data_IF_648981999090
#
_entry.id   IF_648981999090
#
_cell.length_a   1.000
_cell.length_b   1.000
_cell.length_c   1.000
_cell.angle_alpha   90.00
_cell.angle_beta   90.00
_cell.angle_gamma   90.00
#
_symmetry.space_group_name_H-M   'P 1'
#
loop_
_entity.id
_entity.type
_entity.pdbx_description
1 polymer ?
#
# COMPACT_ATOMS: atom_id res chain seq x y z
N UNK A 1 -7.13 -23.17 27.91
CA UNK A 1 -5.24 -22.68 27.70
C UNK A 1 -6.31 -21.59 27.07
N UNK A 2 -6.59 -19.85 27.22
CA UNK A 2 -7.08 -18.99 26.33
C UNK A 2 -5.36 -18.57 25.92
N UNK A 3 -4.65 -18.73 24.04
CA UNK A 3 -3.74 -18.43 23.92
C UNK A 3 -3.45 -16.86 24.14
N UNK A 4 -2.36 -16.66 24.87
CA UNK A 4 -1.53 -15.12 25.29
C UNK A 4 -2.35 -14.04 24.21
N UNK A 5 -2.76 -13.50 24.33
CA UNK A 5 -3.53 -12.27 23.48
C UNK A 5 -2.43 -11.26 23.74
N UNK A 6 -1.10 -11.62 22.57
CA UNK A 6 -0.32 -10.94 22.15
C UNK A 6 -1.01 -9.39 21.86
N UNK A 7 -1.52 -8.06 23.07
CA UNK A 7 -2.26 -6.80 22.54
C UNK A 7 -0.94 -5.97 22.50
N UNK A 8 0.08 -5.86 22.04
CA UNK A 8 0.87 -5.06 22.43
C UNK A 8 0.18 -3.83 21.03
N UNK A 9 1.22 -2.60 21.38
CA UNK A 9 1.30 -1.59 20.30
C UNK A 9 1.60 -2.07 18.74
N UNK A 10 2.47 -2.43 19.04
CA UNK A 10 3.49 -3.16 17.97
C UNK A 10 2.66 -4.16 17.39
N UNK A 11 2.24 -4.45 17.96
CA UNK A 11 1.15 -5.80 17.17
C UNK A 11 -0.40 -4.96 16.48
N UNK A 12 -0.51 -4.09 16.93
CA UNK A 12 -1.81 -3.33 17.04
C UNK A 12 -1.53 -2.85 15.18
N UNK A 13 -0.28 -1.90 15.36
CA UNK A 13 0.43 -1.17 14.15
C UNK A 13 0.39 -2.76 13.02
N UNK A 14 1.05 -3.25 13.36
CA UNK A 14 1.05 -4.90 12.20
C UNK A 14 -0.28 -5.01 11.80
N UNK A 15 -1.24 -5.46 12.24
CA UNK A 15 -2.70 -5.57 11.92
C UNK A 15 -3.15 -4.20 11.74
N UNK A 16 -3.07 -3.03 11.68
CA UNK A 16 -3.14 -1.87 11.05
C UNK A 16 -2.94 -2.24 9.61
N UNK A 17 -1.18 -1.85 9.37
CA UNK A 17 -0.75 -2.60 8.13
C UNK A 17 -1.53 -2.76 7.16
N UNK A 18 -1.62 -4.32 7.67
CA UNK A 18 -2.51 -5.69 7.10
C UNK A 18 -3.68 -5.18 6.37
N UNK A 19 -4.27 -4.82 7.41
CA UNK A 19 -5.93 -4.17 7.19
C UNK A 19 -5.63 -2.76 6.10
N UNK A 20 -4.86 -2.32 6.05
CA UNK A 20 -4.36 -1.04 4.99
C UNK A 20 -4.21 -1.92 3.50
N UNK A 21 -3.24 -2.80 3.59
CA UNK A 21 -3.14 -3.73 2.68
C UNK A 21 -3.40 -4.51 1.69
N UNK A 22 -4.38 -5.35 2.90
CA UNK A 22 -5.28 -6.38 2.08
C UNK A 22 -6.19 -6.09 1.24
N UNK A 23 -7.17 -4.94 1.49
CA UNK A 23 -7.76 -4.40 0.07
C UNK A 23 -7.28 -3.76 -1.00
N UNK A 24 -5.98 -3.22 -1.03
CA UNK A 24 -5.18 -2.97 -2.65
C UNK A 24 -4.88 -5.00 -3.28
N UNK A 25 -4.32 -5.71 -2.22
CA UNK A 25 -4.26 -6.80 -2.23
C UNK A 25 -5.70 -7.60 -3.43
N UNK A 26 -6.40 -7.59 -2.72
CA UNK A 26 -7.50 -8.19 -3.30
C UNK A 26 -8.11 -7.32 -4.53
N UNK A 27 -7.87 -6.07 -4.82
CA UNK A 27 -8.57 -5.35 -6.07
C UNK A 27 -6.97 -5.49 -6.92
N UNK A 28 -6.00 -5.29 -6.93
CA UNK A 28 -4.98 -6.05 -7.85
C UNK A 28 -5.18 -7.32 -8.20
N UNK A 29 -6.07 -8.28 -7.79
CA UNK A 29 -6.34 -9.41 -8.14
C UNK A 29 -7.40 -9.26 -9.40
N UNK A 30 -8.58 -8.80 -8.47
CA UNK A 30 -9.93 -7.96 -9.67
C UNK A 30 -9.30 -7.77 -10.86
N UNK A 31 -8.59 -6.75 -10.49
CA UNK A 31 -7.86 -6.09 -11.42
C UNK A 31 -7.55 -6.46 -12.58
N UNK A 32 -6.69 -7.80 -12.06
CA UNK A 32 -6.22 -8.86 -13.32
C UNK A 32 -7.04 -9.17 -14.17
N UNK A 33 -7.95 -9.73 -13.45
CA UNK A 33 -9.51 -10.69 -13.63
C UNK A 33 -9.91 -9.90 -14.72
N UNK A 34 -10.33 -8.63 -14.51
CA UNK A 34 -11.35 -7.79 -15.51
C UNK A 34 -10.64 -7.09 -16.59
N UNK A 35 -8.91 -6.61 -16.25
CA UNK A 35 -8.42 -5.69 -16.97
C UNK A 35 -7.74 -6.29 -17.29
N UNK A 36 -7.53 -7.26 -18.24
CA UNK A 36 -6.40 -7.82 -18.29
C UNK A 36 -5.42 -6.95 -18.63
N UNK A 37 -3.95 -7.02 -18.86
CA UNK A 37 -2.79 -6.53 -19.46
C UNK A 37 -2.67 -5.05 -18.89
N UNK A 38 -3.64 -4.41 -17.99
CA UNK A 38 -3.43 -2.61 -17.92
C UNK A 38 -2.70 -2.61 -16.57
N UNK A 39 -2.65 -3.57 -15.38
CA UNK A 39 -1.83 -3.35 -14.28
C UNK A 39 -0.25 -3.95 -15.19
N UNK A 40 0.29 -4.67 -16.34
CA UNK A 40 1.12 -5.39 -16.49
C UNK A 40 1.82 -3.58 -17.59
N UNK A 41 0.83 -2.58 -17.91
CA UNK A 41 0.95 -1.39 -18.49
C UNK A 41 1.95 -0.21 -17.64
N UNK A 42 0.71 -0.39 -16.57
CA UNK A 42 1.81 0.37 -15.18
C UNK A 42 3.19 -0.13 -14.57
N UNK A 43 3.35 -1.72 -14.99
CA UNK A 43 4.48 -2.28 -14.31
C UNK A 43 5.56 -1.97 -15.30
N UNK A 44 5.05 -2.03 -16.94
CA UNK A 44 6.02 -1.24 -17.65
C UNK A 44 6.78 -0.23 -17.31
N UNK A 45 5.76 0.93 -17.46
CA UNK A 45 5.89 2.36 -17.27
C UNK A 45 7.06 2.44 -15.72
N UNK A 46 6.68 1.81 -14.83
CA UNK A 46 7.48 1.82 -13.95
C UNK A 46 9.30 1.28 -13.38
N UNK A 47 9.03 -0.01 -14.59
CA UNK A 47 10.42 -0.68 -14.89
C UNK A 47 11.43 0.73 -15.57
N UNK A 48 10.22 1.47 -16.54
CA UNK A 48 11.05 2.34 -17.31
C UNK A 48 11.78 3.66 -16.82
N UNK A 49 10.89 3.90 -15.85
CA UNK A 49 11.16 5.63 -14.45
C UNK A 49 12.26 4.67 -13.95
N UNK A 50 11.97 3.24 -13.73
CA UNK A 50 13.20 3.24 -12.52
C UNK A 50 14.42 3.34 -13.56
N UNK A 51 14.93 2.71 -15.05
CA UNK A 51 15.46 2.81 -15.86
C UNK A 51 16.35 4.29 -15.82
N UNK A 52 15.51 5.67 -16.22
CA UNK A 52 15.65 6.84 -16.25
C UNK A 52 16.04 7.35 -14.86
N UNK A 53 15.87 6.35 -13.77
CA UNK A 53 16.80 6.98 -12.61
C UNK A 53 18.04 6.07 -12.56
N UNK A 54 18.20 5.13 -13.08
CA UNK A 54 19.47 4.47 -13.12
C UNK A 54 20.70 5.06 -14.34
N UNK A 55 19.69 5.81 -15.27
CA UNK A 55 20.66 6.24 -16.46
C UNK A 55 21.04 8.15 -15.75
N UNK A 56 20.51 8.56 -14.69
CA UNK A 56 20.53 9.47 -14.32
C UNK A 56 21.90 9.09 -12.50
N UNK A 57 22.04 8.06 -12.68
CA UNK A 57 23.13 7.72 -12.05
C UNK A 57 23.01 6.69 -10.39
N UNK A 58 21.88 6.91 -10.26
CA UNK A 58 20.97 6.01 -9.05
C UNK A 58 21.12 4.70 -9.06
N UNK A 59 21.77 4.14 -8.24
CA UNK A 59 21.53 2.75 -7.49
C UNK A 59 20.33 2.18 -7.03
N UNK A 60 19.87 0.80 -7.55
CA UNK A 60 18.51 0.21 -7.05
C UNK A 60 18.60 0.57 -5.77
N UNK A 61 19.45 0.07 -4.69
CA UNK A 61 19.49 0.53 -3.88
C UNK A 61 19.12 2.15 -2.96
N UNK A 62 19.48 2.94 -3.32
CA UNK A 62 18.91 4.50 -3.06
C UNK A 62 17.69 4.99 -3.85
N UNK A 63 17.11 4.20 -5.26
CA UNK A 63 16.18 4.46 -5.69
C UNK A 63 15.03 3.61 -4.59
N UNK A 64 15.31 2.63 -4.32
CA UNK A 64 14.40 2.21 -3.31
C UNK A 64 14.71 2.61 -1.93
N UNK A 65 15.28 3.28 -1.15
CA UNK A 65 15.34 4.14 0.15
C UNK A 65 14.92 5.62 0.74
N UNK A 66 15.11 5.68 -1.16
CA UNK A 66 14.54 7.35 -1.13
C UNK A 66 12.44 7.17 -1.92
N UNK A 67 12.45 6.04 -2.41
CA UNK A 67 11.04 5.82 -2.74
C UNK A 67 11.08 6.79 -4.06
N UNK A 68 12.10 7.02 -5.18
CA UNK A 68 12.33 7.53 -5.68
C UNK A 68 11.07 7.55 -6.96
N UNK A 69 10.83 6.11 -7.64
CA UNK A 69 9.85 5.90 -8.65
C UNK A 69 8.17 6.36 -7.62
N UNK A 70 8.13 5.93 -7.05
CA UNK A 70 6.87 5.78 -6.18
C UNK A 70 6.61 7.70 -6.19
N UNK A 71 7.43 8.17 -5.43
CA UNK A 71 7.05 9.64 -6.26
C UNK A 71 7.21 10.38 -7.14
N UNK A 72 7.56 9.86 -8.42
CA UNK A 72 7.39 9.99 -9.38
C UNK A 72 5.92 9.45 -10.01
N UNK A 73 5.40 8.47 -9.55
CA UNK A 73 3.89 7.99 -9.68
C UNK A 73 3.51 9.44 -9.15
N UNK A 74 3.12 9.71 -7.78
CA UNK A 74 2.35 10.64 -7.05
C UNK A 74 2.25 11.92 -8.02
N UNK A 75 3.59 12.16 -8.20
CA UNK A 75 3.73 13.67 -9.17
C UNK A 75 2.59 13.15 -10.34
N UNK A 76 2.97 12.22 -11.28
CA UNK A 76 1.85 12.29 -12.43
C UNK A 76 0.18 11.95 -11.70
N UNK A 77 0.16 11.65 -10.67
CA UNK A 77 -1.20 10.82 -10.58
C UNK A 77 -2.02 12.04 -9.39
N UNK A 78 -1.19 12.29 -8.41
CA UNK A 78 -1.69 13.55 -7.54
C UNK A 78 -1.37 14.66 -8.11
N UNK A 79 0.12 14.84 -8.30
CA UNK A 79 0.39 16.71 -8.82
C UNK A 79 0.80 16.76 -7.38
N UNK A 80 1.69 16.09 -6.36
CA UNK A 80 2.63 16.22 -5.61
C UNK A 80 2.99 15.26 -4.84
N UNK A 81 4.02 14.60 -4.15
CA UNK A 81 4.97 13.93 -3.89
C UNK A 81 3.75 13.61 -1.96
N UNK A 82 3.68 11.95 -2.00
CA UNK A 82 2.96 11.87 -1.34
C UNK A 82 3.98 10.78 -0.12
N UNK A 83 4.00 11.21 1.28
CA UNK A 83 5.22 9.94 1.81
C UNK A 83 4.56 10.44 3.36
N UNK A 84 4.04 9.17 3.64
CA UNK A 84 3.82 8.84 5.11
C UNK A 84 4.62 8.23 5.88
N UNK A 85 6.17 8.21 5.89
CA UNK A 85 7.33 8.04 6.27
C UNK A 85 7.18 9.55 7.07
N UNK A 86 6.64 9.66 8.36
CA UNK A 86 7.31 10.78 9.49
C UNK A 86 9.12 10.72 9.90
N UNK A 87 9.61 9.54 9.48
CA UNK A 87 10.91 9.35 10.34
C UNK A 87 12.39 9.60 8.91
N UNK A 88 11.43 9.75 7.62
CA UNK A 88 12.21 10.59 6.19
C UNK A 88 12.55 11.61 6.64
N UNK A 89 13.18 12.16 7.91
CA UNK A 89 13.74 13.34 7.74
C UNK A 89 15.35 13.42 6.35
N UNK A 90 14.25 14.88 6.19
CA UNK A 90 15.46 15.45 4.73
C UNK A 90 16.45 15.90 5.47
N UNK A 91 17.31 15.37 6.14
CA UNK A 91 18.25 15.79 7.08
C UNK A 91 19.66 15.92 6.38
N UNK A 92 19.37 15.34 5.39
CA UNK A 92 20.88 14.83 4.39
C UNK A 92 20.86 15.60 3.52
N UNK A 93 20.48 16.82 2.74
CA UNK A 93 20.81 17.20 1.15
C UNK A 93 20.79 18.65 1.49
N UNK A 94 21.90 19.05 2.30
CA UNK A 94 22.45 20.36 1.82
C UNK A 94 23.08 20.64 0.43
N UNK A 95 22.71 21.11 -0.39
CA UNK A 95 22.45 21.42 -1.74
C UNK A 95 22.49 20.69 -3.11
N UNK A 96 22.26 19.09 -2.73
CA UNK A 96 21.49 18.11 -3.83
C UNK A 96 20.21 17.97 -3.98
N UNK A 97 19.91 18.19 -3.26
CA UNK A 97 18.08 17.79 -2.63
C UNK A 97 17.29 18.22 -3.79
N UNK A 98 17.80 19.82 -4.41
CA UNK A 98 17.07 20.47 -5.72
C UNK A 98 17.05 20.18 -6.88
N UNK A 99 18.53 19.38 -7.02
CA UNK A 99 18.75 18.06 -8.27
C UNK A 99 17.62 17.21 -8.44
N UNK A 100 17.39 16.45 -7.23
CA UNK A 100 17.14 15.18 -6.97
C UNK A 100 15.81 15.63 -7.44
N UNK A 101 14.63 16.71 -6.97
CA UNK A 101 13.63 16.98 -7.01
C UNK A 101 13.63 17.81 -8.32
N UNK A 102 14.07 18.13 -9.40
CA UNK A 102 14.19 18.48 -10.91
C UNK A 102 14.41 17.23 -11.50
N UNK A 103 15.18 16.26 -11.36
CA UNK A 103 15.20 15.06 -11.94
C UNK A 103 13.77 14.28 -11.83
N UNK A 104 13.17 13.71 -10.49
CA UNK A 104 12.27 13.52 -10.22
C UNK A 104 10.71 14.24 -11.10
N UNK A 105 10.97 15.35 -10.94
CA UNK A 105 9.90 16.43 -11.53
C UNK A 105 10.11 16.07 -13.48
N UNK A 106 10.92 16.38 -13.88
CA UNK A 106 11.10 15.72 -15.17
C UNK A 106 11.11 14.28 -15.20
N UNK A 107 11.57 13.24 -15.03
CA UNK A 107 10.75 12.30 -15.32
C UNK A 107 9.74 12.10 -14.78
N UNK A 108 8.75 12.09 -13.87
CA UNK A 108 7.64 12.16 -14.25
C UNK A 108 7.15 12.95 -15.40
N UNK A 109 7.31 14.12 -15.53
CA UNK A 109 7.03 14.91 -16.96
C UNK A 109 6.87 14.25 -17.96
N UNK A 110 8.36 13.48 -18.31
CA UNK A 110 8.80 12.46 -19.32
C UNK A 110 7.18 11.50 -19.54
N UNK A 111 6.93 10.47 -18.63
CA UNK A 111 6.18 9.61 -18.39
C UNK A 111 4.53 9.62 -18.63
N UNK A 112 4.34 11.11 -17.86
CA UNK A 112 2.86 11.67 -18.03
C UNK A 112 2.06 11.38 -19.53
N UNK A 113 3.24 11.61 -20.41
CA UNK A 113 1.79 11.85 -21.48
C UNK A 113 1.26 10.05 -21.86
N UNK A 114 2.57 9.24 -21.53
CA UNK A 114 1.58 7.51 -21.70
C UNK A 114 1.57 7.45 -20.77
N UNK A 115 1.04 7.71 -19.41
CA UNK A 115 -0.01 7.17 -18.67
C UNK A 115 -1.48 8.18 -18.82
N UNK A 116 -1.24 8.39 -19.47
CA UNK A 116 -2.60 9.62 -20.10
C UNK A 116 -2.81 9.53 -21.50
N UNK A 117 -2.17 8.09 -21.90
CA UNK A 117 -3.11 7.31 -23.24
C UNK A 117 -4.06 5.83 -22.89
N UNK A 118 -3.68 6.06 -21.33
CA UNK A 118 -4.64 4.91 -20.95
C UNK A 118 -5.55 5.24 -19.92
N UNK A 119 -6.37 4.68 -19.96
CA UNK A 119 -7.39 4.38 -18.90
C UNK A 119 -7.59 3.48 -18.02
N UNK A 120 -7.19 3.87 -16.83
CA UNK A 120 -7.21 3.38 -15.58
C UNK A 120 -8.33 3.57 -14.39
N UNK A 121 -9.52 2.89 -14.55
CA UNK A 121 -10.48 3.55 -14.04
C UNK A 121 -11.03 2.67 -12.64
N UNK A 122 -9.76 1.59 -12.27
CA UNK A 122 -9.78 0.59 -10.93
C UNK A 122 -8.71 2.01 -10.24
N UNK A 123 -8.20 2.69 -10.66
CA UNK A 123 -6.64 3.17 -9.64
C UNK A 123 -7.44 4.44 -9.36
N UNK A 124 -9.05 4.89 -9.41
CA UNK A 124 -9.75 6.35 -9.05
C UNK A 124 -9.29 6.46 -7.26
N UNK A 125 -9.63 5.18 -6.61
CA UNK A 125 -8.89 5.14 -5.49
C UNK A 125 -7.80 4.69 -4.66
N UNK A 126 -7.21 4.00 -5.69
CA UNK A 126 -6.17 3.70 -5.08
C UNK A 126 -4.26 4.42 -6.06
N UNK A 127 -3.39 4.43 -5.43
CA UNK A 127 -2.07 5.13 -5.42
C UNK A 127 -1.74 4.32 -6.87
N UNK A 128 -0.92 4.46 -7.99
CA UNK A 128 -0.45 3.78 -8.96
C UNK A 128 0.80 2.93 -8.45
N UNK A 129 1.31 3.69 -7.78
CA UNK A 129 2.58 3.27 -7.05
C UNK A 129 2.30 1.68 -5.91
N UNK A 130 1.11 1.98 -5.19
CA UNK A 130 1.04 0.85 -4.34
C UNK A 130 0.42 -0.45 -5.42
N UNK A 131 -0.50 0.18 -6.76
CA UNK A 131 -1.24 -1.19 -7.75
C UNK A 131 -0.04 -1.73 -8.39
N UNK A 132 1.09 -0.86 -8.44
CA UNK A 132 2.35 -1.73 -9.29
C UNK A 132 3.29 -2.61 -8.31
N UNK A 133 3.22 -1.98 -6.90
CA UNK A 133 4.24 -2.39 -5.79
C UNK A 133 3.62 -3.27 -5.13
N UNK A 134 2.87 -4.30 -5.20
CA UNK A 134 1.84 -5.06 -4.12
C UNK A 134 2.44 -5.77 -3.20
N UNK A 135 1.85 -6.43 -2.74
CA UNK A 135 2.78 -6.99 -1.10
C UNK A 135 3.29 -8.64 -1.75
N UNK A 136 5.14 -8.38 -1.63
CA UNK A 136 5.32 -9.78 -1.63
C UNK A 136 5.00 -10.53 -0.86
N UNK A 137 3.83 -11.35 -1.29
CA UNK A 137 2.83 -12.45 -0.33
C UNK A 137 4.00 -13.48 0.50
N UNK A 138 4.54 -14.14 -0.59
CA UNK A 138 6.07 -15.38 -0.25
C UNK A 138 6.82 -14.52 1.01
N UNK A 139 7.20 -13.73 0.61
CA UNK A 139 8.32 -13.15 1.43
C UNK A 139 7.73 -12.43 2.91
N UNK A 140 6.65 -12.06 3.28
CA UNK A 140 5.77 -11.55 4.00
C UNK A 140 4.90 -13.22 5.08
N UNK A 141 4.48 -14.30 4.18
CA UNK A 141 4.16 -15.39 4.58
C UNK A 141 5.37 -15.91 5.57
N UNK A 142 6.37 -16.07 4.71
CA UNK A 142 8.30 -16.52 5.60
C UNK A 142 8.30 -15.53 6.20
N UNK A 143 8.26 -14.21 6.27
CA UNK A 143 8.74 -13.68 7.73
C UNK A 143 7.46 -14.01 8.80
N UNK A 144 6.86 -14.16 8.20
CA UNK A 144 5.57 -14.19 9.70
C UNK A 144 5.36 -15.78 10.33
N UNK A 145 6.29 -16.61 9.71
CA UNK A 145 6.25 -18.02 10.46
C UNK A 145 7.59 -18.09 10.79
N UNK A 146 8.38 -17.31 10.34
CA UNK A 146 9.34 -17.01 11.18
C UNK A 146 9.51 -16.44 12.60
N UNK A 147 9.09 -15.08 12.74
CA UNK A 147 8.57 -14.37 13.73
C UNK A 147 7.82 -14.65 14.44
N UNK A 148 6.28 -15.23 14.09
CA UNK A 148 5.09 -15.70 15.22
C UNK A 148 5.77 -16.75 16.23
N UNK A 149 6.41 -17.69 15.81
CA UNK A 149 6.96 -18.85 16.90
C UNK A 149 7.73 -18.49 17.85
N UNK A 150 8.60 -17.53 17.89
CA UNK A 150 9.66 -16.54 18.68
C UNK A 150 8.53 -15.75 19.14
N UNK A 151 7.61 -14.95 18.90
CA UNK A 151 6.63 -14.09 19.39
C UNK A 151 5.69 -14.70 20.53
N UNK A 152 5.22 -15.96 19.96
CA UNK A 152 3.98 -17.05 21.04
C UNK A 152 4.94 -17.35 21.99
N UNK A 153 6.54 -17.58 22.20
CA UNK A 153 7.05 -18.50 23.43
C UNK A 153 7.85 -17.21 24.24
N UNK A 154 7.54 -16.23 23.88
CA UNK A 154 7.58 -14.88 24.76
C UNK A 154 6.82 -15.07 26.04
N UNK A 155 7.75 -14.90 27.52
CA UNK A 155 6.83 -14.55 28.54
C UNK A 155 6.57 -13.42 28.66
N UNK A 156 5.31 -13.22 29.55
CA UNK A 156 4.75 -11.92 29.72
C UNK A 156 5.33 -11.17 30.47
N UNK A 157 5.09 -10.07 30.38
CA UNK A 157 5.97 -8.71 30.48
C UNK A 157 7.61 -8.57 30.13
N UNK A 158 8.30 -9.50 28.99
CA UNK A 158 9.54 -9.12 28.26
C UNK A 158 9.01 -8.33 27.43
N UNK A 159 9.82 -7.27 27.09
CA UNK A 159 10.13 -6.37 25.97
C UNK A 159 10.49 -6.81 24.44
N UNK A 160 9.21 -6.63 23.34
CA UNK A 160 10.25 -7.81 22.77
C UNK A 160 10.52 -6.73 21.12
N UNK A 161 11.57 -7.25 21.03
CA UNK A 161 12.07 -6.30 20.11
C UNK A 161 11.55 -5.89 19.08
N UNK A 162 11.76 -4.32 18.89
CA UNK A 162 10.64 -4.22 17.48
C UNK A 162 11.00 -4.79 15.88
N UNK A 163 11.86 -4.89 15.83
CA UNK A 163 11.89 -5.43 14.53
C UNK A 163 11.38 -6.94 14.37
N UNK A 164 10.66 -7.75 14.62
CA UNK A 164 10.07 -8.54 14.90
C UNK A 164 8.52 -8.33 14.66
N UNK A 165 8.35 -7.13 14.53
CA UNK A 165 6.84 -6.56 14.37
C UNK A 165 7.35 -5.70 12.74
N UNK A 166 8.24 -5.52 12.23
CA UNK A 166 8.75 -5.09 11.17
C UNK A 166 8.76 -6.15 10.12
N UNK A 167 7.32 -6.20 9.57
CA UNK A 167 7.07 -6.96 8.70
C UNK A 167 7.40 -6.25 7.12
N UNK A 168 7.83 -7.64 6.10
CA UNK A 168 7.94 -6.05 4.47
C UNK A 168 6.43 -6.08 4.13
N UNK A 169 5.38 -5.44 4.75
CA UNK A 169 4.22 -4.74 4.33
C UNK A 169 4.53 -3.69 3.69
N UNK A 170 3.88 -3.18 3.44
CA UNK A 170 3.99 -1.54 2.39
C UNK A 170 2.40 -1.27 2.25
N UNK A 171 2.34 0.29 3.28
CA UNK A 171 1.46 0.39 3.72
C UNK A 171 0.56 1.27 2.70
N UNK A 172 -0.39 1.27 2.18
CA UNK A 172 -1.07 1.86 0.75
C UNK A 172 -1.41 3.26 1.15
N UNK A 173 -1.35 3.99 0.42
CA UNK A 173 -1.91 5.52 0.62
C UNK A 173 -2.97 5.73 -0.12
N UNK A 174 -4.48 5.98 0.72
CA UNK A 174 -5.72 5.99 -0.07
C UNK A 174 -5.61 7.16 -0.82
N UNK A 175 -5.89 7.49 -2.63
CA UNK A 175 -6.35 8.41 -3.39
C UNK A 175 -7.96 8.80 -2.73
N UNK A 176 -7.88 10.22 -2.71
CA UNK A 176 -9.49 10.75 -2.43
C UNK A 176 -9.86 11.61 -3.70
N UNK A 177 -10.36 10.80 -4.82
CA UNK A 177 -10.61 11.62 -6.01
C UNK A 177 -11.21 12.64 -5.98
N UNK A 178 -10.86 13.76 -6.87
CA UNK A 178 -11.10 15.43 -6.46
C UNK A 178 -10.26 16.50 -5.75
N UNK A 179 -9.66 15.46 -4.49
CA UNK A 179 -8.55 16.52 -4.32
C UNK A 179 -7.56 16.63 -4.82
N UNK A 180 -6.82 17.89 -4.52
CA UNK A 180 -5.73 18.44 -5.28
C UNK A 180 -4.97 18.98 -4.00
N UNK A 181 -4.00 19.04 -3.77
CA UNK A 181 -3.18 19.48 -2.54
C UNK A 181 -1.91 19.85 -3.07
N UNK A 182 -1.94 21.29 -3.34
CA UNK A 182 -1.06 22.20 -3.81
C UNK A 182 0.29 22.43 -2.54
N UNK A 183 1.67 22.18 -2.94
CA UNK A 183 2.37 22.65 -1.68
C UNK A 183 3.29 23.75 -2.80
N UNK A 184 3.31 24.68 -2.65
CA UNK A 184 4.19 25.73 -3.25
C UNK A 184 5.19 25.81 -2.61
N UNK A 185 6.54 25.17 -2.27
CA UNK A 185 7.49 25.62 -1.16
C UNK A 185 8.28 26.64 -2.59
N UNK A 186 7.82 27.83 -2.00
CA UNK A 186 8.28 28.99 -3.44
C UNK A 186 9.24 29.71 -2.92
N UNK A 187 10.45 30.21 -3.02
CA UNK A 187 11.44 31.09 -2.78
C UNK A 187 11.20 32.23 -2.17
N UNK A 188 9.75 32.79 -2.36
CA UNK A 188 9.09 33.72 -2.02
C UNK A 188 8.63 33.79 -0.29
N UNK A 189 8.21 34.83 0.34
CA UNK A 189 8.69 34.98 2.18
C UNK A 189 7.39 34.21 2.37
N UNK A 190 6.44 33.37 1.31
CA UNK A 190 5.23 33.19 1.73
C UNK A 190 5.31 31.62 1.29
N UNK A 191 5.56 30.40 1.74
CA UNK A 191 5.22 29.04 1.23
C UNK A 191 3.87 29.04 1.85
N UNK A 192 2.42 28.42 0.83
CA UNK A 192 1.40 28.22 1.43
C UNK A 192 1.25 26.49 1.01
N UNK A 193 0.53 26.36 1.76
CA UNK A 193 -0.26 24.92 1.90
C UNK A 193 -1.52 24.84 1.68
N UNK A 194 -1.96 24.60 0.64
CA UNK A 194 -3.52 24.57 0.19
C UNK A 194 -4.19 23.31 -0.35
N UNK A 195 -5.43 23.17 -0.23
CA UNK A 195 -6.55 22.12 -0.56
C UNK A 195 -7.92 22.68 -1.80
N UNK A 196 -7.52 22.09 -2.99
CA UNK A 196 -8.54 22.44 -3.53
C UNK A 196 -9.72 20.89 -4.10
N UNK A 197 -10.57 21.41 -3.75
CA UNK A 197 -11.81 20.27 -3.90
C UNK A 197 -12.75 20.33 -4.92
N UNK A 198 -12.92 19.20 -5.43
CA UNK A 198 -13.68 18.88 -6.41
C UNK A 198 -15.28 19.12 -5.30
N UNK A 199 -16.53 19.45 -6.07
CA UNK A 199 -17.57 19.85 -5.96
C UNK A 199 -18.29 18.55 -5.56
N UNK A 200 -18.11 17.51 -7.11
CA UNK A 200 -18.99 16.11 -6.72
C UNK A 200 -18.13 15.38 -5.32
N UNK A 201 -17.40 15.57 -4.57
CA UNK A 201 -16.89 14.77 -4.07
C UNK A 201 -17.34 13.67 -2.98
N UNK A 202 -17.94 12.69 -2.44
CA UNK A 202 -17.70 12.35 -0.97
C UNK A 202 -17.96 12.44 0.34
N UNK A 203 -18.48 12.61 1.00
CA UNK A 203 -18.56 13.16 2.21
C UNK A 203 -17.33 12.32 2.91
N UNK A 204 -17.04 11.24 2.46
CA UNK A 204 -16.03 10.12 3.16
C UNK A 204 -14.95 10.61 2.55
N UNK A 205 -14.88 10.82 1.11
CA UNK A 205 -13.42 12.04 0.33
C UNK A 205 -13.05 13.02 0.95
N UNK A 206 -14.06 13.88 0.92
CA UNK A 206 -13.86 15.09 1.55
C UNK A 206 -12.95 14.96 3.22
N UNK A 207 -13.55 14.00 4.00
CA UNK A 207 -13.09 13.91 5.32
C UNK A 207 -11.71 13.46 5.12
N UNK A 208 -11.58 12.22 4.18
CA UNK A 208 -9.98 11.78 3.99
C UNK A 208 -9.28 12.65 3.28
N UNK A 209 -9.41 13.90 2.41
CA UNK A 209 -8.96 14.94 1.67
C UNK A 209 -8.33 15.92 2.90
N UNK A 210 -9.47 16.32 4.15
CA UNK A 210 -8.65 17.17 4.93
C UNK A 210 -7.86 16.48 5.84
N UNK A 211 -8.05 15.42 5.99
CA UNK A 211 -7.25 15.12 7.27
C UNK A 211 -6.00 14.34 6.64
N UNK A 212 -5.66 13.94 5.40
CA UNK A 212 -4.10 14.12 5.00
C UNK A 212 -3.93 15.46 4.04
N UNK A 213 -4.70 16.53 4.35
CA UNK A 213 -4.06 18.37 4.38
C UNK A 213 -3.71 18.92 5.89
N UNK A 214 -4.31 18.13 7.00
CA UNK A 214 -3.83 18.51 8.14
C UNK A 214 -2.35 17.75 8.52
N UNK A 215 -2.39 16.44 7.95
CA UNK A 215 -0.78 15.97 7.82
C UNK A 215 -0.05 16.75 7.29
N UNK A 216 -0.05 17.30 6.32
CA UNK A 216 0.80 17.73 5.67
C UNK A 216 0.83 19.45 6.08
N UNK A 217 0.20 19.79 6.52
CA UNK A 217 0.34 21.13 7.14
C UNK A 217 1.05 20.77 8.24
N UNK A 218 0.90 20.15 9.04
CA UNK A 218 1.40 19.69 10.26
C UNK A 218 3.01 19.68 10.56
N UNK A 219 3.07 18.62 9.00
CA UNK A 219 4.74 18.46 8.66
C UNK A 219 5.71 19.48 8.21
N UNK A 220 4.58 20.67 7.30
CA UNK A 220 4.70 21.84 6.85
C UNK A 220 5.71 22.87 8.29
N UNK A 221 4.51 22.62 9.25
CA UNK A 221 4.86 23.25 10.68
C UNK A 221 5.98 23.27 11.00
N UNK A 222 6.16 22.05 11.04
CA UNK A 222 7.27 21.37 11.68
C UNK A 222 8.77 21.25 11.37
N UNK A 223 8.62 21.37 10.02
CA UNK A 223 9.96 21.89 8.92
C UNK A 223 10.35 23.58 9.32
N UNK A 224 8.92 24.38 9.68
CA UNK A 224 9.49 25.49 9.61
C UNK A 224 9.78 26.07 10.98
N UNK A 225 9.55 25.20 12.17
CA UNK A 225 9.23 25.55 13.75
C UNK A 225 10.34 24.79 14.37
N UNK A 226 10.59 23.45 14.30
CA UNK A 226 10.84 22.11 14.79
C UNK A 226 9.75 21.84 15.18
N UNK A 227 10.19 19.95 15.65
CA UNK A 227 9.08 19.19 16.48
C UNK A 227 8.77 19.47 17.60
N UNK A 228 10.26 19.73 18.45
CA UNK A 228 9.94 19.88 19.52
C UNK A 228 8.72 21.32 20.22
N UNK A 229 8.81 22.51 19.16
CA UNK A 229 8.18 23.55 19.42
C UNK A 229 6.81 24.00 18.92
N UNK A 230 6.54 23.25 18.10
CA UNK A 230 5.40 22.95 17.62
C UNK A 230 4.38 22.33 18.24
N UNK A 231 3.22 22.83 19.03
CA UNK A 231 2.12 22.15 19.29
C UNK A 231 1.01 21.90 18.92
N UNK A 232 0.76 22.82 17.82
CA UNK A 232 -0.17 22.65 17.05
C UNK A 232 -0.07 21.29 15.91
N UNK A 233 1.31 21.14 15.94
CA UNK A 233 1.27 20.42 14.91
C UNK A 233 1.64 18.87 15.23
N UNK A 234 1.98 19.05 16.71
CA UNK A 234 2.24 17.35 17.57
C UNK A 234 0.66 17.29 18.04
N UNK A 235 -0.38 18.44 17.95
CA UNK A 235 -2.18 18.09 18.48
C UNK A 235 -1.88 17.44 16.87
N UNK A 236 -2.06 17.81 15.76
CA UNK A 236 -2.41 17.39 14.50
C UNK A 236 -2.16 16.37 14.29
N UNK A 237 -0.92 15.73 14.43
CA UNK A 237 -0.18 14.53 13.99
C UNK A 237 -0.38 13.19 15.20
N UNK A 238 -0.73 13.45 16.54
CA UNK A 238 -1.48 12.55 17.36
C UNK A 238 -2.57 11.61 17.00
N UNK A 239 -3.29 12.07 16.62
CA UNK A 239 -4.30 10.81 15.73
C UNK A 239 -3.64 10.27 14.61
N UNK A 240 -2.61 10.47 13.78
CA UNK A 240 -2.08 9.72 12.72
C UNK A 240 -0.39 9.02 13.55
N UNK A 241 -0.53 9.13 14.85
CA UNK A 241 0.45 8.34 15.58
C UNK A 241 -0.27 7.04 16.14
N UNK A 242 -1.69 6.94 16.72
CA UNK A 242 -2.06 6.36 16.93
C UNK A 242 -2.44 5.03 16.30
N UNK A 243 -2.19 3.84 16.39
CA UNK A 243 -2.81 2.83 15.45
C UNK A 243 -4.26 2.92 14.64
N UNK A 244 -4.54 2.84 13.53
CA UNK A 244 -6.12 3.06 13.25
C UNK A 244 -7.28 1.87 13.33
N UNK A 245 -7.61 2.22 14.16
CA UNK A 245 -8.87 1.37 14.78
C UNK A 245 -9.93 0.63 13.40
N UNK A 246 -9.00 -0.18 13.53
CA UNK A 246 -10.05 -1.54 12.03
C UNK A 246 -11.43 -0.79 12.07
N UNK A 247 -11.99 0.05 11.38
CA UNK A 247 -13.34 0.35 10.84
C UNK A 247 -14.21 -0.35 10.25
N UNK A 248 -13.34 -1.76 9.28
CA UNK A 248 -14.53 -2.85 8.47
C UNK A 248 -14.63 -3.96 9.46
N UNK A 249 -15.84 -4.73 8.74
CA UNK A 249 -16.57 -5.98 9.60
C UNK A 249 -15.30 -7.24 9.03
N UNK A 250 -14.67 -7.02 8.01
CA UNK A 250 -13.55 -7.80 7.41
C UNK A 250 -11.99 -7.33 8.03
N UNK A 251 -11.95 -6.92 9.05
CA UNK A 251 -11.11 -6.20 9.63
C UNK A 251 -10.30 -7.48 10.38
N UNK A 252 -9.03 -7.92 10.25
CA UNK A 252 -8.10 -8.53 10.73
C UNK A 252 -7.95 -8.27 12.40
N UNK A 253 -8.80 -9.04 12.99
CA UNK A 253 -8.71 -8.65 14.41
C UNK A 253 -7.52 -9.35 15.26
N UNK A 254 -7.02 -10.40 14.81
CA UNK A 254 -7.05 -11.69 16.01
C UNK A 254 -5.68 -12.01 14.78
N UNK A 255 -4.50 -12.64 15.30
CA UNK A 255 -3.41 -13.19 14.93
C UNK A 255 -3.43 -14.16 13.92
N UNK A 256 -4.54 -15.35 14.21
CA UNK A 256 -4.72 -16.17 13.88
C UNK A 256 -5.63 -15.63 12.23
N UNK A 257 -6.23 -15.05 11.94
CA UNK A 257 -7.28 -14.03 10.57
C UNK A 257 -5.96 -13.59 10.09
N UNK A 258 -4.50 -13.63 10.36
CA UNK A 258 -3.56 -12.89 9.58
C UNK A 258 -3.11 -13.48 8.81
N UNK A 259 -2.69 -15.15 9.46
CA UNK A 259 -2.03 -16.34 8.30
C UNK A 259 -3.33 -16.40 7.10
N UNK A 260 -4.90 -16.53 7.76
CA UNK A 260 -5.96 -16.87 7.01
C UNK A 260 -5.78 -16.37 6.03
N UNK A 261 -6.01 -14.70 6.01
CA UNK A 261 -6.14 -13.85 5.24
C UNK A 261 -4.61 -13.85 3.90
N UNK A 262 -3.73 -13.83 3.98
CA UNK A 262 -2.65 -14.18 3.50
C UNK A 262 -2.18 -15.44 2.94
N UNK A 263 -2.48 -16.64 3.37
CA UNK A 263 -2.91 -17.86 2.83
C UNK A 263 -3.93 -17.78 1.71
N UNK A 264 -5.12 -17.48 1.96
CA UNK A 264 -6.17 -17.41 1.70
C UNK A 264 -5.56 -16.69 -0.08
N UNK A 265 -5.15 -15.65 0.64
CA UNK A 265 -4.10 -14.95 -0.95
C UNK A 265 -2.84 -15.58 -1.92
N UNK A 266 -2.55 -16.17 -0.40
CA UNK A 266 -1.04 -16.96 -1.70
C UNK A 266 -1.68 -18.09 -2.88
N UNK A 267 -2.43 -19.41 -1.94
CA UNK A 267 -3.06 -20.39 -2.65
C UNK A 267 -3.94 -19.97 -3.44
N UNK A 268 -4.75 -18.52 -3.98
CA UNK A 268 -5.44 -17.81 -5.12
C UNK A 268 -4.01 -17.37 -6.28
N UNK A 269 -3.10 -16.58 -5.67
CA UNK A 269 -2.14 -16.82 -6.71
C UNK A 269 -1.15 -17.90 -7.32
N UNK A 270 -0.92 -18.99 -6.28
CA UNK A 270 -0.83 -20.83 -7.05
C UNK A 270 -1.74 -21.26 -8.03
N UNK A 271 -2.78 -21.22 -7.67
CA UNK A 271 -3.78 -21.46 -8.15
C UNK A 271 -3.66 -20.74 -10.02
N UNK A 272 -3.82 -19.50 -10.02
CA UNK A 272 -3.43 -19.20 -11.15
C UNK A 272 -2.33 -19.56 -11.79
N UNK A 273 -1.03 -19.61 -11.31
CA UNK A 273 -0.15 -19.58 -11.83
C UNK A 273 -0.20 -21.72 -12.36
N UNK A 274 -0.75 -22.72 -11.55
CA UNK A 274 -0.93 -23.80 -11.69
C UNK A 274 -1.68 -23.92 -12.99
N UNK A 275 -2.95 -22.80 -12.80
CA UNK A 275 -4.57 -23.09 -13.75
C UNK A 275 -3.72 -22.65 -15.37
N UNK A 276 -2.78 -21.97 -15.75
CA UNK A 276 -1.94 -21.37 -16.43
C UNK A 276 -1.17 -22.78 -16.97
N UNK A 277 -0.61 -23.70 -16.45
CA UNK A 277 -0.09 -24.64 -17.15
C UNK A 277 -0.62 -25.71 -17.51
N UNK A 278 -1.67 -26.33 -16.33
CA UNK A 278 -2.08 -27.60 -16.13
C UNK A 278 -3.70 -27.47 -15.17
N UNK A 279 -4.62 -27.39 -15.69
CA UNK A 279 -6.22 -27.11 -15.51
C UNK A 279 -6.33 -27.95 -14.25
N UNK A 280 -6.59 -29.42 -14.65
CA UNK A 280 -6.66 -30.33 -13.61
C UNK A 280 -6.13 -30.51 -12.54
N UNK A 281 -6.68 -30.57 -11.27
CA UNK A 281 -5.66 -30.17 -9.95
C UNK A 281 -4.92 -29.00 -9.82
N UNK A 282 -5.31 -27.93 -9.95
CA UNK A 282 -4.47 -26.92 -10.09
C UNK A 282 -4.78 -26.23 -8.47
N UNK A 283 -6.00 -26.75 -7.97
CA UNK A 283 -6.37 -25.86 -6.69
C UNK A 283 -5.55 -26.89 -5.47
N UNK A 284 -5.35 -28.40 -5.90
CA UNK A 284 -5.02 -29.31 -4.85
C UNK A 284 -3.45 -28.97 -4.75
N UNK A 285 -2.72 -28.41 -6.08
CA UNK A 285 -1.41 -27.89 -5.68
C UNK A 285 -1.24 -26.60 -5.51
N UNK A 286 -2.01 -25.64 -5.59
CA UNK A 286 -2.12 -24.47 -5.20
C UNK A 286 -2.27 -24.64 -3.72
N UNK A 287 -2.78 -25.44 -3.09
CA UNK A 287 -2.97 -25.57 -1.24
C UNK A 287 -1.91 -26.67 -0.73
N UNK A 288 -1.09 -27.54 -1.38
CA UNK A 288 -0.06 -28.19 -1.34
C UNK A 288 0.93 -27.01 -1.23
N UNK A 289 1.86 -26.14 -1.95
CA UNK A 289 2.48 -24.85 -2.53
C UNK A 289 1.98 -24.60 -1.14
N UNK A 290 0.73 -23.85 -0.96
CA UNK A 290 0.57 -22.81 0.56
C UNK A 290 1.46 -23.32 1.84
N UNK A 291 0.81 -24.85 2.65
CA UNK A 291 0.97 -26.20 3.00
C UNK A 291 2.41 -26.10 3.25
N UNK A 292 3.31 -26.16 2.01
CA UNK A 292 4.63 -26.22 1.70
C UNK A 292 5.44 -25.35 2.05
N UNK A 293 4.71 -23.69 1.90
CA UNK A 293 5.63 -22.60 2.45
C UNK A 293 5.34 -21.96 4.06
N UNK A 294 4.35 -22.50 4.49
CA UNK A 294 4.55 -22.75 6.22
C UNK A 294 4.82 -23.34 6.92
N UNK A 295 5.15 -24.75 6.29
CA UNK A 295 5.84 -25.72 6.88
C UNK A 295 4.53 -26.51 7.68
N UNK A 296 2.88 -26.82 7.30
CA UNK A 296 1.83 -26.85 7.98
C UNK A 296 1.60 -28.39 7.34
N UNK A 297 1.22 -29.27 8.76
CA UNK A 297 0.48 -30.43 8.36
C UNK A 297 -0.46 -30.60 7.75
N UNK A 298 -0.43 -31.52 7.11
CA UNK A 298 -1.19 -32.27 5.69
C UNK A 298 -2.91 -32.10 6.46
N UNK A 299 -2.91 -32.02 7.78
CA UNK A 299 -4.54 -32.04 8.33
C UNK A 299 -4.88 -30.66 8.12
N UNK A 300 -4.06 -29.58 7.66
CA UNK A 300 -4.63 -28.32 7.49
C UNK A 300 -5.25 -28.04 5.82
N UNK A 301 -5.12 -28.86 5.13
CA UNK A 301 -5.45 -28.77 3.84
C UNK A 301 -6.49 -28.29 4.10
N UNK A 302 -8.26 -28.94 4.47
CA UNK A 302 -9.00 -28.00 4.91
C UNK A 302 -9.46 -26.60 5.23
N UNK A 303 -8.56 -26.44 5.71
CA UNK A 303 -8.18 -24.69 6.45
C UNK A 303 -8.20 -24.31 5.54
N UNK A 304 -6.83 -24.47 4.52
CA UNK A 304 -6.26 -23.57 3.37
C UNK A 304 -7.39 -23.35 2.33
N UNK A 305 -8.10 -24.53 2.45
CA UNK A 305 -8.65 -24.47 1.37
C UNK A 305 -10.29 -23.86 1.32
N UNK A 306 -11.03 -23.37 2.93
CA UNK A 306 -11.83 -22.44 3.09
C UNK A 306 -11.29 -21.10 2.98
N UNK A 307 -9.80 -20.74 3.50
CA UNK A 307 -9.17 -19.84 3.42
C UNK A 307 -9.09 -19.18 2.28
N UNK A 308 -8.70 -19.97 1.04
CA UNK A 308 -8.61 -19.74 -0.09
C UNK A 308 -10.27 -19.18 -0.83
N UNK A 309 -11.49 -20.35 -0.47
CA UNK A 309 -12.55 -19.78 -0.98
C UNK A 309 -13.28 -18.78 -0.13
N UNK A 310 -12.88 -18.06 0.69
CA UNK A 310 -13.27 -16.96 1.51
C UNK A 310 -12.81 -15.63 0.83
N UNK A 311 -11.07 -16.15 0.41
CA UNK A 311 -10.71 -15.05 -0.42
C UNK A 311 -11.08 -14.88 -2.13
N UNK A 312 -11.27 -15.98 -2.17
CA UNK A 312 -12.03 -15.79 -3.86
C UNK A 312 -13.44 -15.31 -3.37
N UNK A 313 -14.41 -15.49 -2.86
CA UNK A 313 -15.20 -14.74 -2.55
C UNK A 313 -15.01 -13.02 -2.57
N UNK A 314 -14.55 -12.90 -2.30
CA UNK A 314 -13.69 -11.04 -2.08
C UNK A 314 -13.45 -10.62 -3.28
N UNK A 315 -13.04 -11.12 -3.88
CA UNK A 315 -11.93 -10.87 -5.72
C UNK A 315 -13.51 -10.68 -6.13
N UNK A 316 -13.97 -11.77 -6.19
CA UNK A 316 -15.09 -12.00 -7.30
C UNK A 316 -16.52 -11.05 -6.89
N UNK A 317 -16.65 -10.63 -5.56
CA UNK A 317 -17.61 -9.20 -5.62
C UNK A 317 -16.53 -7.61 -5.76
N UNK A 318 -15.11 -7.90 -5.66
CA UNK A 318 -14.48 -6.52 -6.36
C UNK A 318 -14.27 -6.60 -8.03
N UNK A 319 -14.41 -7.73 -8.96
CA UNK A 319 -14.98 -8.43 -10.13
C UNK A 319 -15.84 -7.29 -10.39
N UNK A 320 -17.26 -8.36 -9.78
CA UNK A 320 -18.29 -7.43 -9.68
C UNK A 320 -18.84 -5.71 -9.80
N UNK A 321 -17.81 -5.33 -8.85
CA UNK A 321 -17.95 -3.95 -8.74
C UNK A 321 -17.12 -3.11 -9.61
N UNK A 322 -16.16 -3.56 -10.38
CA UNK A 322 -15.12 -3.54 -11.46
C UNK A 322 -16.36 -3.34 -12.54
N UNK A 323 -16.52 -3.96 -13.04
CA UNK A 323 -17.62 -4.33 -14.39
C UNK A 323 -18.63 -3.44 -14.25
N UNK A 324 -19.23 -3.27 -13.04
CA UNK A 324 -20.26 -2.19 -12.97
C UNK A 324 -19.96 -0.80 -13.67
N UNK A 325 -18.53 -0.51 -13.18
CA UNK A 325 -17.97 0.76 -13.27
C UNK A 325 -17.82 0.79 -14.98
N UNK A 326 -17.54 -0.23 -15.77
CA UNK A 326 -17.04 -0.36 -17.12
C UNK A 326 -18.05 0.01 -17.76
N UNK A 327 -19.17 -1.00 -17.43
CA UNK A 327 -20.85 -0.65 -17.76
C UNK A 327 -21.87 0.86 -17.66
N UNK A 328 -20.98 1.85 -16.78
CA UNK A 328 -21.30 2.96 -16.52
C UNK A 328 -21.25 4.06 -17.66
N UNK A 329 -19.51 3.83 -18.27
CA UNK A 329 -18.81 4.27 -18.83
C UNK A 329 -18.64 4.07 -20.63
N UNK A 330 -19.83 3.00 -20.91
CA UNK A 330 -19.90 2.87 -22.17
C UNK A 330 -21.36 4.00 -22.75
N UNK A 331 -20.94 5.05 -23.56
CA UNK A 331 -22.12 5.91 -24.23
C UNK A 331 -22.86 5.19 -25.01
N UNK A 332 -24.60 5.63 -24.26
CA UNK A 332 -25.79 5.39 -24.81
C UNK A 332 -25.94 5.49 -25.81
N UNK A 333 -25.73 4.09 -26.49
CA UNK A 333 -25.44 4.48 -28.08
C UNK A 333 -27.14 5.29 -28.76
#
# INVERSE_FOLDING_TARGET
MTSPSFDTLQYRHLLADLNAALPIELTIRAVRSVFPGRLDVLRQIDAQMRQAWRDGGFTDEEIAADAHVDACWDLIQLGWVERRSPFETWSHLPDGGREIERLRARIAQEFEPQVSLHDFPFAVRHRYADLVNGMDLERVLREYHRKQTPLRAQPEGNTIPVENFLWSIRRPIAVHPGALQNVALSETEHAYVGIMLRHDMTLDDVRGALREFEFHYARFRIWRHGRSRDEVANRLLEPWAAPPRPTRQDAVNQANQVLSSLNGLYCYDRLCVHHKDKPRGALSRAIEDTLALGNLPETQKGTVQKQFEATRRQISRLEKSLHLCQAAEAPST
#
